data_IF_797426801933
#
_entry.id   IF_797426801933
#
_cell.length_a   1.000
_cell.length_b   1.000
_cell.length_c   1.000
_cell.angle_alpha   90.00
_cell.angle_beta   90.00
_cell.angle_gamma   90.00
#
_symmetry.space_group_name_H-M   'P 1'
#
loop_
_entity.id
_entity.type
_entity.pdbx_description
1 polymer ?
#
# COMPACT_ATOMS: atom_id res chain seq x y z
N UNK A 1 2.92 24.20 17.48
CA UNK A 1 1.84 23.18 16.87
C UNK A 1 2.40 22.35 15.35
N UNK A 2 2.72 23.75 14.51
CA UNK A 2 2.44 22.53 13.09
C UNK A 2 3.97 21.61 13.13
N UNK A 3 5.10 21.47 14.22
CA UNK A 3 6.28 20.90 14.33
C UNK A 3 6.21 19.66 14.24
N UNK A 4 4.80 18.84 15.81
CA UNK A 4 4.82 18.45 16.32
C UNK A 4 3.77 17.13 16.03
N UNK A 5 2.95 17.71 14.45
CA UNK A 5 1.69 16.90 14.27
C UNK A 5 0.29 16.82 14.90
N UNK A 6 -0.09 17.94 15.66
CA UNK A 6 -0.98 18.55 16.25
C UNK A 6 -1.85 19.40 15.48
N UNK A 7 -1.17 20.25 14.37
CA UNK A 7 -1.80 21.12 13.52
C UNK A 7 -1.36 20.22 12.24
N UNK A 8 -2.58 20.09 11.09
CA UNK A 8 -2.65 19.50 9.77
C UNK A 8 -2.05 20.62 8.59
N UNK A 9 -2.32 21.81 8.67
CA UNK A 9 -1.89 22.99 7.89
C UNK A 9 -1.58 24.36 8.58
N UNK A 10 -0.67 24.93 7.94
CA UNK A 10 -0.97 26.33 8.60
C UNK A 10 -1.17 27.49 7.18
N UNK A 11 -1.92 28.42 7.69
CA UNK A 11 -2.56 29.42 6.73
C UNK A 11 -1.98 30.69 7.05
N UNK A 12 -2.03 32.12 5.92
CA UNK A 12 -1.44 33.36 6.39
C UNK A 12 -2.82 34.14 7.06
N UNK A 13 -3.92 33.63 6.69
CA UNK A 13 -5.05 34.64 7.38
C UNK A 13 -6.43 33.17 7.44
N UNK A 14 -7.55 34.11 8.33
CA UNK A 14 -8.76 33.28 8.59
C UNK A 14 -9.78 32.64 7.22
N UNK A 15 -9.67 33.85 6.17
CA UNK A 15 -10.37 33.29 4.78
C UNK A 15 -9.20 32.41 3.64
N UNK A 16 -8.12 32.32 4.17
CA UNK A 16 -7.39 31.28 3.43
C UNK A 16 -7.64 29.61 4.71
N UNK A 17 -8.35 29.88 6.19
CA UNK A 17 -8.21 28.90 6.88
C UNK A 17 -9.87 28.42 6.56
N UNK A 18 -10.63 28.58 6.02
CA UNK A 18 -12.11 28.51 5.57
C UNK A 18 -12.13 27.81 4.32
N UNK A 19 -11.01 28.20 2.89
CA UNK A 19 -10.78 27.91 2.28
C UNK A 19 -9.83 26.48 1.99
N UNK A 20 -8.77 26.68 2.89
CA UNK A 20 -8.33 24.67 3.41
C UNK A 20 -9.44 23.94 3.23
N UNK A 21 -10.62 24.39 4.55
CA UNK A 21 -11.44 23.76 5.06
C UNK A 21 -12.68 22.96 4.01
N UNK A 22 -12.80 24.35 3.57
CA UNK A 22 -13.98 23.91 2.26
C UNK A 22 -12.80 22.48 1.16
N UNK A 23 -12.08 23.07 0.85
CA UNK A 23 -10.83 22.64 -0.28
C UNK A 23 -10.87 20.58 0.32
N UNK A 24 -10.50 20.98 1.50
CA UNK A 24 -10.46 19.74 2.68
C UNK A 24 -12.17 18.16 2.80
N UNK A 25 -12.70 19.47 2.77
CA UNK A 25 -14.27 18.64 3.09
C UNK A 25 -14.36 18.10 1.32
N UNK A 26 -14.27 18.57 0.06
CA UNK A 26 -14.44 17.97 -0.89
C UNK A 26 -13.84 17.02 -1.21
N UNK A 27 -13.07 16.15 -0.17
CA UNK A 27 -12.76 15.11 -0.53
C UNK A 27 -13.23 14.24 0.39
N UNK A 28 -14.17 14.54 1.57
CA UNK A 28 -14.73 13.78 2.37
C UNK A 28 -16.32 13.44 2.00
N UNK A 29 -17.27 12.21 2.13
CA UNK A 29 -18.31 12.03 1.87
C UNK A 29 -19.29 13.00 2.74
N UNK A 30 -20.55 13.54 2.11
CA UNK A 30 -21.49 14.19 2.81
C UNK A 30 -22.04 13.78 4.49
N UNK A 31 -21.90 12.61 4.63
CA UNK A 31 -22.31 11.88 5.76
C UNK A 31 -21.66 10.36 5.87
N UNK A 32 -21.21 9.62 7.12
CA UNK A 32 -20.82 8.58 6.86
C UNK A 32 -21.24 7.33 6.14
N UNK A 33 -21.07 6.43 5.50
CA UNK A 33 -21.43 5.69 4.87
C UNK A 33 -21.76 6.09 3.24
N UNK A 34 -21.72 7.58 3.02
CA UNK A 34 -22.17 8.25 1.96
C UNK A 34 -21.43 7.66 0.75
N UNK A 35 -21.65 7.90 -0.33
CA UNK A 35 -20.97 7.95 -1.58
C UNK A 35 -19.80 8.81 -1.50
N UNK A 36 -18.26 8.17 -2.56
CA UNK A 36 -17.13 9.55 -2.38
C UNK A 36 -18.04 10.44 -3.29
N UNK A 37 -17.34 11.86 -2.92
CA UNK A 37 -17.65 12.76 -4.06
C UNK A 37 -16.85 12.71 -5.00
N UNK A 38 -16.36 12.17 -5.97
CA UNK A 38 -15.84 11.95 -7.48
C UNK A 38 -16.22 12.92 -8.57
N UNK A 39 -15.38 13.43 -9.47
CA UNK A 39 -15.39 14.79 -10.09
C UNK A 39 -15.06 14.49 -11.19
N UNK A 40 -15.26 14.78 -12.28
CA UNK A 40 -15.50 14.59 -14.08
C UNK A 40 -13.80 15.33 -14.25
N UNK A 41 -12.83 14.56 -14.20
CA UNK A 41 -11.64 15.04 -14.03
C UNK A 41 -11.04 15.80 -15.26
N UNK A 42 -10.77 16.67 -15.33
CA UNK A 42 -9.46 17.83 -16.09
C UNK A 42 -8.55 16.83 -16.51
N UNK A 43 -7.72 16.29 -15.53
CA UNK A 43 -6.49 15.57 -16.23
C UNK A 43 -7.21 14.03 -16.45
N UNK A 44 -6.48 13.99 -18.00
CA UNK A 44 -7.23 12.17 -18.04
C UNK A 44 -6.60 11.40 -17.71
N UNK A 45 -7.76 10.30 -17.11
CA UNK A 45 -6.92 9.33 -16.82
C UNK A 45 -6.59 8.24 -17.07
N UNK A 46 -6.38 8.22 -18.43
CA UNK A 46 -5.17 7.41 -19.52
C UNK A 46 -3.95 7.85 -20.03
N UNK A 47 -3.66 8.97 -19.60
CA UNK A 47 -2.28 9.43 -19.67
C UNK A 47 -1.47 8.99 -19.18
N UNK A 48 0.25 8.95 -19.61
CA UNK A 48 1.08 8.46 -19.44
C UNK A 48 1.37 9.11 -17.77
N UNK A 49 2.45 8.58 -17.13
CA UNK A 49 3.40 9.68 -16.17
C UNK A 49 4.12 9.89 -16.80
N UNK A 50 4.66 11.22 -16.78
CA UNK A 50 5.83 11.59 -17.32
C UNK A 50 7.03 12.04 -16.75
N UNK A 51 6.93 11.97 -15.16
CA UNK A 51 7.83 11.98 -14.22
C UNK A 51 8.34 11.09 -14.22
N UNK A 52 9.91 10.74 -14.38
CA UNK A 52 10.69 9.52 -14.44
C UNK A 52 11.69 9.85 -13.13
N UNK A 53 11.90 9.40 -12.24
CA UNK A 53 12.68 9.35 -11.22
C UNK A 53 14.03 8.92 -12.01
N UNK A 54 15.18 9.33 -11.61
CA UNK A 54 16.65 9.22 -12.20
C UNK A 54 17.16 8.22 -11.03
N UNK A 55 17.36 9.04 -9.68
CA UNK A 55 18.04 8.32 -9.01
C UNK A 55 17.22 7.91 -7.65
N UNK A 56 16.75 8.38 -7.30
CA UNK A 56 15.57 8.34 -5.86
C UNK A 56 14.52 9.14 -6.67
N UNK A 57 12.59 8.25 -5.85
CA UNK A 57 11.87 8.91 -6.55
C UNK A 57 11.58 10.10 -5.28
N UNK A 58 11.74 11.45 -5.60
CA UNK A 58 10.85 12.41 -4.91
C UNK A 58 9.51 11.93 -5.01
N UNK A 59 8.84 11.86 -3.78
CA UNK A 59 7.61 11.70 -3.01
C UNK A 59 6.62 12.18 -3.55
N UNK A 60 6.74 13.99 -3.67
CA UNK A 60 5.88 15.04 -4.29
C UNK A 60 5.86 15.20 -5.23
N UNK A 61 6.87 15.29 -5.99
CA UNK A 61 7.04 14.79 -8.19
C UNK A 61 5.96 13.53 -8.27
N UNK A 62 6.63 12.76 -7.41
CA UNK A 62 5.94 11.33 -7.93
C UNK A 62 4.07 11.07 -7.92
N UNK A 63 3.59 12.10 -6.73
CA UNK A 63 2.62 12.80 -6.50
C UNK A 63 1.75 13.70 -7.57
N UNK A 64 2.36 15.29 -7.66
CA UNK A 64 1.92 16.01 -8.07
C UNK A 64 2.29 16.13 -9.42
N UNK A 65 3.72 15.24 -9.71
CA UNK A 65 4.90 15.89 -11.01
C UNK A 65 5.73 17.30 -10.37
N UNK A 66 6.48 17.35 -11.47
CA UNK A 66 7.67 18.38 -11.39
C UNK A 66 7.61 19.31 -12.46
N UNK A 67 8.03 20.04 -12.64
CA UNK A 67 8.49 21.42 -14.07
C UNK A 67 10.04 20.57 -14.19
N UNK A 68 9.89 20.65 -15.34
CA UNK A 68 11.62 20.04 -16.12
C UNK A 68 12.26 21.37 -16.29
N UNK A 69 13.58 21.37 -16.71
CA UNK A 69 14.47 22.69 -16.55
C UNK A 69 14.14 23.76 -17.99
N UNK A 70 12.91 23.11 -18.85
CA UNK A 70 11.97 24.13 -19.89
C UNK A 70 11.17 24.70 -19.20
N UNK A 71 10.34 24.78 -18.23
CA UNK A 71 8.76 24.68 -17.68
C UNK A 71 7.94 24.35 -18.21
N UNK A 72 8.28 22.64 -18.33
CA UNK A 72 7.09 21.65 -19.01
C UNK A 72 6.77 20.83 -17.59
N UNK A 73 5.61 20.81 -17.18
CA UNK A 73 4.87 19.95 -16.13
C UNK A 73 5.41 18.65 -16.96
N UNK A 74 6.35 18.05 -16.37
CA UNK A 74 6.14 16.42 -16.35
C UNK A 74 5.28 15.65 -14.97
N UNK A 75 3.72 15.28 -15.77
CA UNK A 75 2.95 14.77 -14.95
C UNK A 75 2.70 13.66 -13.52
N UNK A 76 2.36 13.46 -12.67
CA UNK A 76 2.93 12.62 -11.65
C UNK A 76 1.68 11.55 -11.96
N UNK A 77 1.55 10.87 -10.46
CA UNK A 77 0.48 9.53 -11.07
C UNK A 77 -1.15 9.93 -11.17
N UNK A 78 -0.85 11.39 -9.59
CA UNK A 78 -2.74 11.70 -9.42
C UNK A 78 -2.73 12.84 -10.65
N UNK A 79 -4.02 13.56 -10.13
CA UNK A 79 -4.43 14.36 -11.02
C UNK A 79 -3.78 16.25 -10.48
N UNK A 80 -3.33 16.78 -11.40
CA UNK A 80 -2.82 18.02 -11.53
C UNK A 80 -3.37 18.81 -10.43
N UNK A 81 -2.56 19.22 -9.43
CA UNK A 81 -2.93 20.79 -8.32
C UNK A 81 -4.11 20.13 -7.39
N UNK A 82 -4.43 18.36 -7.45
CA UNK A 82 -4.91 17.77 -6.45
C UNK A 82 -4.53 17.22 -5.24
N UNK A 83 -2.98 18.00 -4.86
CA UNK A 83 -2.67 16.84 -3.81
C UNK A 83 -2.43 18.13 -3.18
N UNK A 84 -2.83 17.88 -1.57
CA UNK A 84 -2.93 18.36 -0.63
C UNK A 84 -1.91 18.24 0.53
N UNK A 85 -0.86 18.72 0.86
CA UNK A 85 -0.08 17.56 1.86
C UNK A 85 -0.50 18.44 3.13
N UNK A 86 -0.35 17.72 4.62
CA UNK A 86 -0.87 17.92 5.53
C UNK A 86 0.12 17.47 6.32
N UNK A 87 0.42 17.75 7.54
CA UNK A 87 1.27 17.05 8.54
C UNK A 87 2.60 17.71 8.22
N UNK A 88 2.95 18.70 7.60
CA UNK A 88 4.74 18.99 6.18
C UNK A 88 5.32 19.22 7.54
N UNK A 89 4.83 20.10 8.41
CA UNK A 89 6.16 20.64 9.60
C UNK A 89 6.38 19.45 10.26
N UNK A 90 6.01 18.29 10.31
CA UNK A 90 6.03 17.20 11.27
C UNK A 90 6.35 15.31 10.94
N UNK A 91 7.76 15.31 11.51
CA UNK A 91 7.97 13.96 10.56
C UNK A 91 8.65 13.58 9.17
N UNK A 92 9.27 15.08 8.53
CA UNK A 92 9.34 15.23 7.40
C UNK A 92 9.41 13.84 6.68
N UNK A 93 10.21 12.64 7.67
CA UNK A 93 10.58 11.46 6.43
C UNK A 93 9.84 11.13 5.76
N UNK A 94 7.81 11.23 6.47
CA UNK A 94 7.27 10.69 5.85
C UNK A 94 6.02 11.64 5.52
N UNK A 95 5.37 11.58 4.33
CA UNK A 95 4.70 12.52 3.20
C UNK A 95 3.17 11.85 3.36
N UNK A 96 2.38 12.51 3.81
CA UNK A 96 1.00 12.57 4.21
C UNK A 96 0.43 13.20 3.59
N UNK A 97 -1.13 12.87 2.67
CA UNK A 97 -2.19 14.04 2.39
C UNK A 97 -3.28 13.33 1.39
N UNK A 98 -3.73 14.18 1.06
CA UNK A 98 -5.18 13.87 0.06
C UNK A 98 -5.30 14.46 -1.41
N UNK A 99 -5.07 13.40 -2.18
CA UNK A 99 -5.22 13.72 -4.06
C UNK A 99 -6.59 13.17 -4.46
N UNK A 100 -6.35 13.39 -5.80
CA UNK A 100 -7.19 12.49 -6.32
C UNK A 100 -6.82 11.67 -7.90
N UNK A 101 -7.39 10.54 -8.21
CA UNK A 101 -7.16 9.80 -9.47
C UNK A 101 -8.31 9.73 -10.06
N UNK A 102 -8.00 10.53 -11.16
CA UNK A 102 -9.28 11.04 -12.00
C UNK A 102 -10.28 10.99 -11.47
N UNK A 103 -9.86 12.11 -10.67
CA UNK A 103 -11.51 12.37 -9.85
C UNK A 103 -11.79 11.89 -8.51
N UNK A 104 -11.40 10.78 -8.48
CA UNK A 104 -11.73 9.95 -7.60
C UNK A 104 -10.92 10.67 -5.97
N UNK A 105 -11.32 10.81 -4.87
CA UNK A 105 -10.61 11.31 -3.47
C UNK A 105 -9.72 10.06 -2.98
N UNK A 106 -8.64 10.77 -2.89
CA UNK A 106 -7.64 9.25 -2.27
C UNK A 106 -6.90 9.95 -0.77
N UNK A 107 -6.45 9.54 -0.03
CA UNK A 107 -5.38 9.42 0.48
C UNK A 107 -4.13 9.13 0.82
N UNK A 108 -3.18 9.75 0.61
CA UNK A 108 -1.91 9.26 0.25
C UNK A 108 -0.62 9.19 1.40
N UNK A 109 -0.43 8.33 1.34
CA UNK A 109 1.23 7.99 2.44
C UNK A 109 2.48 7.78 1.13
N UNK A 110 3.31 8.56 1.26
CA UNK A 110 4.70 8.33 0.42
C UNK A 110 5.61 8.88 1.45
N UNK A 111 6.94 8.17 0.85
CA UNK A 111 8.14 8.23 1.62
C UNK A 111 9.36 9.32 1.18
N UNK A 112 10.15 10.25 1.95
CA UNK A 112 10.81 11.17 1.56
C UNK A 112 11.96 10.04 1.30
N UNK A 113 12.80 10.07 0.43
CA UNK A 113 14.74 9.79 0.37
C UNK A 113 15.41 10.47 0.36
N UNK A 114 15.29 11.81 0.54
CA UNK A 114 16.44 12.63 1.16
C UNK A 114 16.63 12.55 2.46
N UNK A 115 17.76 12.52 3.09
CA UNK A 115 17.95 12.77 4.60
C UNK A 115 17.36 14.42 5.16
N UNK A 116 16.19 13.96 5.98
CA UNK A 116 15.85 15.22 6.68
C UNK A 116 16.52 15.51 7.76
N UNK A 117 16.44 17.13 7.73
CA UNK A 117 16.84 17.36 9.57
C UNK A 117 15.94 18.25 10.37
N UNK A 118 15.93 17.30 10.97
CA UNK A 118 14.82 17.81 12.60
C UNK A 118 15.45 18.62 13.72
N UNK A 119 15.08 19.62 13.62
CA UNK A 119 15.33 20.56 14.39
C UNK A 119 14.54 20.48 15.86
N UNK A 120 15.55 19.83 16.55
CA UNK A 120 14.57 20.01 18.28
C UNK A 120 14.88 21.06 19.23
N UNK A 121 14.02 21.87 19.62
CA UNK A 121 13.84 23.23 19.73
C UNK A 121 14.84 23.18 21.50
N UNK A 122 15.60 23.80 21.85
CA UNK A 122 15.50 24.11 23.58
C UNK A 122 14.37 24.23 24.01
N UNK A 123 14.65 23.66 25.55
CA UNK A 123 13.81 23.66 26.27
C UNK A 123 14.22 24.87 27.13
N UNK A 124 13.14 25.88 26.99
CA UNK A 124 13.26 26.90 28.08
C UNK A 124 13.21 27.10 29.64
N UNK A 125 12.54 25.34 29.92
CA UNK A 125 12.55 24.87 31.25
C UNK A 125 14.13 24.20 32.06
N UNK A 126 14.43 24.29 30.87
CA UNK A 126 16.17 23.51 31.67
C UNK A 126 17.26 24.82 31.39
N UNK A 127 18.54 24.87 31.78
CA UNK A 127 19.36 25.48 31.43
C UNK A 127 20.50 25.05 30.46
N UNK A 128 20.27 23.79 30.76
CA UNK A 128 21.23 23.41 29.85
C UNK A 128 20.68 22.36 28.30
N UNK A 129 19.74 22.97 28.60
CA UNK A 129 19.10 22.51 27.09
C UNK A 129 19.92 23.36 25.91
N UNK A 130 20.01 22.73 24.61
CA UNK A 130 20.18 23.74 23.33
C UNK A 130 19.39 23.36 22.70
N UNK A 131 19.37 23.90 20.97
CA UNK A 131 18.98 23.61 20.11
C UNK A 131 19.61 22.17 19.55
N UNK A 132 19.15 20.88 18.69
CA UNK A 132 19.60 20.00 18.50
C UNK A 132 19.48 19.88 16.96
N UNK A 133 19.84 20.14 16.10
CA UNK A 133 19.68 19.11 14.60
C UNK A 133 20.01 17.50 14.78
N UNK A 134 18.98 17.18 14.33
CA UNK A 134 19.26 15.40 14.38
C UNK A 134 18.71 15.14 12.91
N UNK A 135 19.69 14.61 12.33
CA UNK A 135 19.79 13.99 10.48
C UNK A 135 18.69 12.61 10.60
N UNK A 136 17.63 12.64 10.17
CA UNK A 136 16.78 11.26 9.56
C UNK A 136 16.64 11.40 8.74
N UNK A 137 17.61 9.72 8.19
CA UNK A 137 17.88 9.11 6.53
C UNK A 137 16.42 8.69 6.05
N UNK A 138 16.33 9.36 4.89
CA UNK A 138 15.44 8.78 4.00
C UNK A 138 14.96 7.45 4.49
N UNK A 139 13.82 6.71 3.32
CA UNK A 139 13.35 5.43 3.17
C UNK A 139 13.64 4.93 4.74
N UNK A 140 13.39 5.47 6.10
CA UNK A 140 13.59 4.56 7.39
C UNK A 140 12.67 5.01 8.19
N UNK A 141 11.58 4.42 9.24
CA UNK A 141 10.36 4.77 9.56
C UNK A 141 11.31 4.74 11.38
N UNK A 142 11.13 6.47 11.94
CA UNK A 142 11.64 7.12 12.97
C UNK A 142 10.08 7.04 13.75
N UNK A 143 10.19 7.06 15.28
CA UNK A 143 8.87 6.79 15.86
C UNK A 143 7.96 8.00 15.50
N UNK A 144 8.52 9.36 15.07
CA UNK A 144 7.62 10.53 14.74
C UNK A 144 7.11 9.72 13.58
N UNK A 145 7.60 9.53 12.46
CA UNK A 145 6.97 9.05 11.21
C UNK A 145 6.05 7.65 10.85
N UNK A 146 6.72 6.86 11.81
CA UNK A 146 5.49 5.67 12.04
C UNK A 146 4.06 5.80 12.99
N UNK A 147 4.62 7.42 13.89
CA UNK A 147 3.41 7.62 14.10
C UNK A 147 2.45 8.77 13.43
N UNK A 148 3.14 9.20 12.68
CA UNK A 148 2.65 10.20 11.47
C UNK A 148 1.59 9.47 10.36
N UNK A 149 2.40 8.03 10.30
CA UNK A 149 2.12 7.22 9.25
C UNK A 149 0.50 6.30 9.47
N UNK A 150 0.74 6.17 11.19
CA UNK A 150 -0.23 5.58 11.68
C UNK A 150 -1.70 6.76 11.89
N UNK A 151 -1.84 7.39 12.55
CA UNK A 151 -2.72 9.06 12.84
C UNK A 151 -3.19 8.70 10.84
N UNK A 152 -2.48 8.98 10.11
CA UNK A 152 -2.97 9.52 8.52
C UNK A 152 -3.68 7.93 8.08
N UNK A 153 -3.36 6.64 8.81
CA UNK A 153 -4.56 6.10 7.93
C UNK A 153 -5.52 5.75 8.90
N UNK A 154 -5.42 6.48 10.59
CA UNK A 154 -6.70 6.48 11.28
C UNK A 154 -8.03 7.49 10.78
N UNK A 155 -7.26 8.97 10.45
CA UNK A 155 -7.70 9.50 9.68
C UNK A 155 -8.81 9.39 8.52
N UNK A 156 -8.07 8.73 7.47
CA UNK A 156 -7.95 8.23 6.28
C UNK A 156 -9.95 7.42 6.54
N UNK A 157 -9.32 6.42 7.53
CA UNK A 157 -10.02 5.55 7.58
C UNK A 157 -11.93 6.25 8.17
N UNK A 158 -11.18 7.42 8.69
CA UNK A 158 -12.64 7.35 9.37
C UNK A 158 -13.13 8.97 8.55
N UNK A 159 -12.54 9.08 7.43
CA UNK A 159 -13.07 9.65 6.07
C UNK A 159 -13.68 8.85 5.11
N UNK A 160 -13.27 7.65 5.32
CA UNK A 160 -14.10 6.53 4.69
C UNK A 160 -12.84 6.51 2.75
N UNK A 161 -12.05 7.09 2.64
CA UNK A 161 -10.88 7.41 1.78
C UNK A 161 -10.24 6.24 1.01
N UNK A 162 -10.03 5.42 0.35
CA UNK A 162 -9.25 4.70 -0.67
C UNK A 162 -8.19 5.37 -0.03
N UNK A 163 -7.35 4.43 0.19
CA UNK A 163 -5.36 4.68 0.49
C UNK A 163 -4.75 4.44 -0.37
N UNK A 164 -3.31 5.26 -1.40
CA UNK A 164 -2.57 4.81 -1.82
C UNK A 164 -1.21 4.73 -0.23
N UNK A 165 -0.46 3.95 -0.39
CA UNK A 165 1.13 4.31 0.17
C UNK A 165 2.53 3.37 -0.99
N UNK A 166 2.55 4.76 -1.16
CA UNK A 166 3.82 5.03 -2.07
C UNK A 166 5.23 4.04 -1.11
N UNK A 167 5.25 2.97 -1.52
CA UNK A 167 6.16 2.29 -0.26
C UNK A 167 7.76 2.08 -0.76
N UNK A 168 8.08 3.29 -0.27
CA UNK A 168 9.93 2.88 -0.12
C UNK A 168 10.43 3.12 1.32
N UNK A 169 10.38 2.21 2.02
CA UNK A 169 11.17 2.10 3.19
C UNK A 169 12.01 1.17 3.52
N UNK A 170 13.36 0.80 3.81
CA UNK A 170 14.24 0.32 4.16
C UNK A 170 13.93 -0.87 5.62
N UNK A 171 12.92 0.06 6.04
CA UNK A 171 12.86 -0.83 7.82
C UNK A 171 12.62 0.25 8.68
N UNK A 172 12.40 -0.22 9.99
CA UNK A 172 12.68 0.52 11.03
C UNK A 172 14.09 1.25 11.70
N UNK A 173 13.85 2.32 12.05
CA UNK A 173 15.49 2.49 12.98
C UNK A 173 15.59 1.45 13.57
N UNK A 174 16.78 0.81 13.94
CA UNK A 174 17.10 -0.07 15.10
C UNK A 174 17.88 0.91 15.88
N UNK A 175 18.01 1.99 16.28
CA UNK A 175 18.79 2.70 17.20
C UNK A 175 18.29 2.84 18.20
N UNK A 176 19.53 2.22 19.47
CA UNK A 176 19.03 2.41 20.72
C UNK A 176 18.26 3.43 21.36
N UNK A 177 18.26 5.15 21.46
CA UNK A 177 17.35 6.06 21.15
C UNK A 177 15.80 5.55 20.88
N UNK A 178 16.01 5.38 19.61
CA UNK A 178 14.52 5.20 18.48
C UNK A 178 13.80 4.03 19.28
N UNK A 179 14.49 3.09 19.70
CA UNK A 179 13.68 2.15 20.20
C UNK A 179 13.55 2.29 21.47
N UNK A 180 14.13 3.07 22.55
CA UNK A 180 13.52 3.66 23.87
C UNK A 180 12.47 4.46 23.48
N UNK A 181 12.61 5.72 22.27
CA UNK A 181 11.24 6.53 22.00
C UNK A 181 10.19 5.75 21.61
N UNK A 182 10.03 4.06 21.71
CA UNK A 182 8.68 3.11 21.35
C UNK A 182 8.53 3.39 19.99
N UNK A 183 9.44 2.99 18.84
CA UNK A 183 9.26 3.05 17.37
C UNK A 183 8.50 1.41 17.35
N UNK A 184 8.54 0.35 18.19
CA UNK A 184 7.52 -0.63 18.46
C UNK A 184 6.39 -0.63 18.38
N UNK A 185 6.03 0.18 19.23
CA UNK A 185 4.62 0.71 19.41
C UNK A 185 4.08 1.37 18.09
N UNK A 186 4.49 2.37 18.03
CA UNK A 186 4.21 3.51 16.95
C UNK A 186 3.99 2.11 15.37
N UNK A 187 5.06 1.37 15.07
CA UNK A 187 4.80 0.23 13.95
C UNK A 187 3.89 -0.79 14.68
N UNK A 188 3.69 -0.93 15.72
CA UNK A 188 2.00 -1.70 15.63
C UNK A 188 1.07 -1.31 15.42
N UNK A 189 0.75 0.20 15.45
CA UNK A 189 -0.07 1.32 15.58
C UNK A 189 -0.35 1.43 13.69
N UNK A 190 0.30 1.27 13.13
CA UNK A 190 0.02 0.92 11.69
C UNK A 190 -0.32 -0.32 11.31
N UNK A 191 -0.48 -1.84 12.06
CA UNK A 191 -1.04 -2.57 11.56
C UNK A 191 -2.46 -2.89 12.24
N UNK A 192 -2.56 -2.51 13.41
CA UNK A 192 -3.80 -2.06 13.95
C UNK A 192 -4.53 -1.33 12.61
N UNK A 193 -4.06 0.25 12.21
CA UNK A 193 -5.08 1.07 11.57
C UNK A 193 -5.37 -0.13 10.29
N UNK A 194 -4.42 -0.39 9.74
CA UNK A 194 -4.47 -1.31 8.26
C UNK A 194 -5.16 -2.18 8.27
N UNK A 195 -5.42 -3.34 9.66
CA UNK A 195 -6.40 -3.97 9.93
C UNK A 195 -7.39 -3.52 9.89
N UNK A 196 -8.41 -2.42 10.69
CA UNK A 196 -9.06 -1.97 10.83
C UNK A 196 -9.73 -1.51 9.88
N UNK A 197 -9.04 -1.18 8.60
CA UNK A 197 -9.08 0.07 7.15
C UNK A 197 -10.58 -0.83 6.51
N UNK A 198 -11.23 -0.06 6.36
CA UNK A 198 -12.72 -0.46 5.53
C UNK A 198 -12.31 -0.15 3.65
N UNK A 199 -11.83 0.84 3.55
CA UNK A 199 -11.63 0.70 2.12
C UNK A 199 -10.39 0.21 1.55
N UNK A 200 -10.27 0.31 0.27
CA UNK A 200 -9.29 0.16 -1.13
C UNK A 200 -8.00 0.58 -0.65
N UNK A 201 -7.08 -0.12 -0.38
CA UNK A 201 -5.72 0.13 0.03
C UNK A 201 -4.91 -0.59 -0.84
N UNK A 202 -4.18 0.55 -1.87
CA UNK A 202 -3.24 0.20 -2.82
C UNK A 202 -2.09 0.33 -2.25
N UNK A 203 -1.19 -0.45 -2.23
CA UNK A 203 0.60 -0.48 -1.75
C UNK A 203 1.20 -0.71 -2.71
N UNK A 204 2.24 0.48 -3.21
CA UNK A 204 2.67 0.48 -4.51
C UNK A 204 4.53 0.68 -4.67
N UNK A 205 4.95 0.04 -4.57
CA UNK A 205 6.58 0.41 -4.51
C UNK A 205 6.82 0.67 -5.67
N UNK A 206 6.98 2.14 -5.97
CA UNK A 206 7.61 2.88 -6.74
C UNK A 206 8.86 2.47 -7.67
N UNK A 207 9.06 3.32 -8.61
CA UNK A 207 10.20 3.10 -9.77
C UNK A 207 11.86 2.92 -9.04
N UNK A 208 12.43 2.45 -8.93
CA UNK A 208 13.92 2.71 -7.89
C UNK A 208 13.50 2.13 -6.38
N UNK A 209 12.25 2.12 -5.94
CA UNK A 209 11.97 1.76 -4.68
C UNK A 209 11.89 0.94 -4.05
N UNK A 210 12.16 0.45 -2.64
CA UNK A 210 12.27 -0.53 -2.08
C UNK A 210 11.99 -0.54 -0.84
N UNK A 211 11.25 -2.01 -0.40
CA UNK A 211 10.65 -2.26 0.83
C UNK A 211 11.02 -3.53 1.59
N UNK A 212 11.63 -3.39 3.04
CA UNK A 212 12.52 -4.66 3.10
C UNK A 212 11.95 -4.60 4.44
N UNK A 213 12.75 -5.76 4.82
CA UNK A 213 12.49 -6.21 6.49
C UNK A 213 10.91 -6.05 6.99
N UNK A 214 11.12 -5.17 8.39
CA UNK A 214 9.99 -5.22 8.81
C UNK A 214 9.43 -3.88 8.39
N UNK A 215 9.87 -3.37 7.40
CA UNK A 215 8.61 -2.62 6.87
C UNK A 215 7.50 -3.05 5.60
N UNK A 216 8.26 -4.59 5.01
CA UNK A 216 7.09 -5.28 4.43
C UNK A 216 6.56 -5.61 5.67
N UNK A 217 6.37 -6.30 6.64
CA UNK A 217 5.55 -6.85 7.35
C UNK A 217 4.35 -5.88 7.94
N UNK A 218 4.87 -4.61 8.20
CA UNK A 218 3.83 -3.75 9.17
C UNK A 218 2.53 -3.53 7.70
N UNK A 219 3.01 -3.84 6.51
CA UNK A 219 2.48 -3.54 5.24
C UNK A 219 1.87 -4.37 4.36
N UNK A 220 2.04 -5.99 4.63
CA UNK A 220 1.61 -6.81 4.16
C UNK A 220 0.21 -7.00 3.96
N UNK A 221 -0.10 -7.91 2.26
CA UNK A 221 -1.75 -7.69 2.17
C UNK A 221 -2.40 -8.71 3.22
N UNK A 222 -1.24 -9.58 3.51
CA UNK A 222 -2.04 -10.42 4.62
C UNK A 222 -2.71 -9.74 6.01
N UNK A 223 -2.36 -8.38 6.31
CA UNK A 223 -2.79 -8.02 7.25
C UNK A 223 -4.58 -8.00 7.20
N UNK A 224 -4.92 -7.06 5.73
CA UNK A 224 -6.10 -7.23 5.94
C UNK A 224 -6.51 -7.68 3.77
N UNK A 225 -6.49 -9.11 3.74
CA UNK A 225 -6.20 -9.52 2.49
C UNK A 225 -7.78 -9.27 1.55
N UNK A 226 -8.81 -8.23 2.61
CA UNK A 226 -10.27 -8.23 1.42
C UNK A 226 -9.73 -6.83 0.87
N UNK A 227 -8.82 -5.92 1.70
CA UNK A 227 -8.95 -4.12 1.20
C UNK A 227 -7.72 -4.21 0.57
N UNK A 228 -6.46 -4.76 1.12
CA UNK A 228 -5.18 -4.39 0.73
C UNK A 228 -4.29 -5.04 -0.36
N UNK A 229 -4.29 -4.11 -1.56
CA UNK A 229 -3.58 -4.93 -2.72
C UNK A 229 -1.96 -4.26 -2.88
N UNK A 230 -1.15 -5.33 -3.10
CA UNK A 230 0.23 -4.84 -3.44
C UNK A 230 0.89 -4.83 -4.56
N UNK A 231 1.63 -4.02 -5.36
CA UNK A 231 1.98 -3.78 -6.46
C UNK A 231 3.42 -3.30 -6.52
N UNK A 232 4.28 -3.59 -7.27
CA UNK A 232 5.80 -3.43 -7.29
C UNK A 232 6.00 -2.85 -8.62
N UNK A 233 6.88 -2.18 -8.81
CA UNK A 233 7.23 -1.48 -10.57
C UNK A 233 8.71 -2.43 -10.75
N UNK A 234 9.23 -2.62 -12.22
CA UNK A 234 9.87 -3.23 -12.81
C UNK A 234 11.37 -3.19 -11.96
N UNK A 235 11.54 -2.09 -11.87
CA UNK A 235 12.90 -1.57 -10.48
C UNK A 235 13.12 -1.86 -9.42
N UNK A 236 11.54 -1.83 -8.71
CA UNK A 236 11.52 -2.06 -7.53
C UNK A 236 12.38 -3.17 -6.67
N UNK A 237 12.80 -3.45 -5.95
CA UNK A 237 13.18 -4.08 -4.92
C UNK A 237 12.61 -4.21 -3.37
N UNK A 238 12.90 -5.50 -3.07
CA UNK A 238 12.27 -6.14 -1.44
C UNK A 238 12.89 -7.32 -1.42
N UNK A 239 12.95 -7.73 -0.39
CA UNK A 239 13.57 -8.73 0.68
C UNK A 239 13.39 -8.55 2.23
N UNK A 240 13.64 -9.61 2.79
CA UNK A 240 14.13 -9.41 4.07
C UNK A 240 15.26 -8.51 4.58
N UNK A 241 16.46 -8.05 3.91
CA UNK A 241 17.83 -7.50 4.58
C UNK A 241 18.06 -7.15 3.24
N UNK A 242 18.84 -6.19 3.19
CA UNK A 242 19.62 -5.41 2.26
C UNK A 242 20.52 -6.50 1.49
N UNK A 243 20.79 -6.08 -0.14
CA UNK A 243 21.88 -7.58 -0.45
C UNK A 243 23.38 -7.75 0.23
N UNK A 244 23.84 -6.70 0.50
CA UNK A 244 25.14 -6.31 1.71
C UNK A 244 24.85 -7.05 3.10
N UNK A 245 23.61 -7.11 3.70
CA UNK A 245 23.44 -7.72 4.94
C UNK A 245 23.09 -9.47 4.42
N UNK A 246 22.88 -9.45 3.32
CA UNK A 246 22.84 -10.99 3.20
C UNK A 246 23.68 -11.64 2.55
N UNK A 247 24.90 -11.37 2.31
CA UNK A 247 25.86 -11.65 1.34
C UNK A 247 26.75 -11.93 3.23
N UNK A 248 26.87 -10.87 4.03
CA UNK A 248 27.17 -11.06 5.17
C UNK A 248 27.37 -12.16 5.95
N UNK A 249 25.98 -12.43 6.07
CA UNK A 249 25.17 -13.79 6.86
C UNK A 249 25.24 -15.23 5.89
N UNK A 250 25.13 -14.85 4.80
CA UNK A 250 24.69 -16.15 4.10
C UNK A 250 26.02 -16.58 2.95
N UNK A 251 26.74 -15.62 2.43
CA UNK A 251 27.69 -15.88 1.44
C UNK A 251 29.17 -14.84 1.89
N UNK A 252 29.65 -15.67 3.20
CA UNK A 252 30.99 -14.73 3.98
C UNK A 252 32.21 -15.23 3.00
N UNK A 253 33.18 -14.78 3.83
CA UNK A 253 34.97 -14.59 3.25
C UNK A 253 34.72 -16.13 2.83
N UNK A 254 34.74 -17.23 3.73
CA UNK A 254 34.45 -18.79 2.82
C UNK A 254 33.87 -18.86 1.93
N UNK A 255 32.45 -18.82 1.68
CA UNK A 255 31.63 -19.48 0.40
C UNK A 255 32.59 -18.27 -0.78
N UNK A 256 32.77 -17.00 -0.70
CA UNK A 256 33.75 -16.47 -1.69
C UNK A 256 34.78 -17.04 -2.07
N UNK A 257 36.05 -17.13 -1.32
CA UNK A 257 37.02 -18.28 -1.26
C UNK A 257 36.82 -19.39 -2.13
N UNK A 258 35.56 -20.18 -1.71
CA UNK A 258 35.67 -21.33 -2.37
C UNK A 258 34.55 -21.23 -3.90
N UNK A 259 33.82 -20.22 -4.23
CA UNK A 259 33.28 -19.36 -5.36
C UNK A 259 34.85 -19.19 -6.52
N UNK A 260 35.98 -18.19 -5.93
CA UNK A 260 37.39 -17.97 -6.39
C UNK A 260 37.69 -19.37 -7.13
N UNK A 261 37.92 -20.29 -5.97
CA UNK A 261 38.57 -21.21 -6.49
C UNK A 261 37.53 -22.61 -7.28
N UNK A 262 36.49 -22.10 -6.98
CA UNK A 262 36.21 -22.83 -8.93
C UNK A 262 35.53 -21.59 -10.10
N UNK A 263 35.76 -20.69 -10.31
CA UNK A 263 36.02 -20.13 -10.96
C UNK A 263 36.89 -19.45 -11.79
N UNK A 264 37.90 -18.96 -11.01
CA UNK A 264 39.32 -18.32 -11.26
C UNK A 264 40.25 -19.59 -11.81
N UNK A 265 40.25 -19.14 -13.01
CA UNK A 265 41.35 -20.16 -13.89
C UNK A 265 42.66 -20.20 -13.25
N UNK A 266 43.25 -18.80 -12.61
CA UNK A 266 44.69 -18.72 -12.28
C UNK A 266 44.89 -19.58 -11.14
N UNK A 267 43.55 -19.28 -10.25
CA UNK A 267 43.91 -19.85 -8.71
C UNK A 267 43.20 -21.69 -8.67
N UNK A 268 42.57 -22.08 -9.91
CA UNK A 268 42.33 -23.57 -10.25
C UNK A 268 44.21 -23.73 -10.58
N UNK A 269 44.66 -22.95 -11.35
CA UNK A 269 45.99 -24.00 -11.90
C UNK A 269 47.00 -23.86 -10.70
N UNK A 270 47.29 -22.42 -9.66
CA UNK A 270 47.83 -22.60 -8.49
C UNK A 270 47.47 -23.52 -7.74
N UNK A 271 46.21 -23.93 -7.27
CA UNK A 271 45.95 -25.05 -5.80
C UNK A 271 46.16 -26.39 -6.96
N UNK A 272 46.15 -26.68 -8.26
CA UNK A 272 46.53 -27.68 -8.62
C UNK A 272 47.78 -28.31 -8.54
N UNK A 273 48.63 -27.23 -8.63
CA UNK A 273 50.07 -27.12 -8.51
C UNK A 273 50.46 -27.38 -7.23
N UNK A 274 49.88 -26.74 -6.24
CA UNK A 274 50.07 -26.95 -4.54
C UNK A 274 50.14 -28.57 -4.18
N UNK A 275 48.68 -28.94 -5.06
CA UNK A 275 48.62 -30.94 -4.77
C UNK A 275 49.48 -31.45 -5.38
N UNK A 276 49.72 -31.07 -6.57
CA UNK A 276 51.04 -31.77 -7.00
C UNK A 276 52.30 -31.40 -6.03
N UNK A 277 53.04 -30.52 -5.87
CA UNK A 277 54.26 -29.94 -4.95
C UNK A 277 53.54 -30.23 -3.55
N UNK A 278 52.74 -30.87 -3.13
CA UNK A 278 52.43 -31.46 -1.90
C UNK A 278 52.64 -32.86 -1.12
N UNK A 279 52.62 -33.43 -2.87
CA UNK A 279 53.14 -35.22 -3.43
C UNK A 279 54.23 -35.51 -3.50
N UNK A 280 55.08 -34.38 -4.22
CA UNK A 280 56.81 -34.69 -4.17
C UNK A 280 57.41 -34.30 -3.39
N UNK A 281 57.16 -33.59 -1.67
CA UNK A 281 57.70 -33.78 -0.55
C UNK A 281 58.68 -32.00 -0.59
N UNK A 282 58.01 -30.85 -1.72
CA UNK A 282 59.12 -29.88 -2.11
C UNK A 282 59.11 -28.84 -1.06
N UNK A 283 59.06 -28.21 0.23
CA UNK A 283 58.78 -27.63 1.16
C UNK A 283 58.50 -26.60 0.63
N UNK A 284 59.61 -25.72 0.25
CA UNK A 284 59.94 -24.23 -0.43
C UNK A 284 59.04 -23.94 -1.87
N UNK A 285 58.46 -24.84 -2.32
CA UNK A 285 57.97 -24.31 -3.49
C UNK A 285 56.43 -24.42 -2.60
N UNK A 286 55.85 -25.32 -1.91
CA UNK A 286 54.51 -24.97 -1.29
C UNK A 286 54.34 -23.87 -0.03
N UNK A 287 55.49 -23.20 0.68
CA UNK A 287 55.10 -22.02 0.77
C UNK A 287 55.17 -20.50 0.11
N UNK A 288 55.59 -20.88 -0.89
CA UNK A 288 55.54 -19.94 -2.38
C UNK A 288 54.39 -19.77 -2.87
N UNK A 289 53.76 -21.16 -3.43
CA UNK A 289 52.75 -21.34 -3.99
C UNK A 289 51.58 -20.91 -2.74
N UNK A 290 51.33 -21.18 -1.68
CA UNK A 290 50.63 -20.47 -0.99
C UNK A 290 50.73 -19.10 -0.39
N UNK A 291 51.58 -18.40 -0.61
CA UNK A 291 51.84 -17.01 -0.64
C UNK A 291 51.14 -16.72 -1.66
N UNK A 292 51.70 -17.12 -3.07
CA UNK A 292 50.55 -16.58 -4.18
C UNK A 292 49.13 -16.65 -4.71
N UNK A 293 48.99 -18.16 -3.80
CA UNK A 293 47.26 -17.70 -3.79
C UNK A 293 46.53 -17.06 -2.77
N UNK A 294 47.20 -16.89 -1.49
CA UNK A 294 46.37 -15.53 -0.79
C UNK A 294 46.89 -14.15 -1.63
N UNK A 295 47.66 -14.13 -2.26
CA UNK A 295 47.88 -12.80 -2.89
C UNK A 295 46.62 -12.51 -3.94
N UNK A 296 46.69 -13.83 -4.50
CA UNK A 296 45.64 -13.97 -5.74
C UNK A 296 44.37 -13.48 -5.02
N UNK A 297 43.69 -14.02 -3.99
CA UNK A 297 42.66 -14.35 -3.20
C UNK A 297 42.23 -12.48 -2.71
N UNK A 298 43.10 -12.15 -1.99
CA UNK A 298 43.22 -10.85 -1.49
C UNK A 298 42.99 -9.86 -2.76
N UNK A 299 43.41 -10.04 -3.69
CA UNK A 299 42.99 -9.45 -5.20
C UNK A 299 41.93 -9.01 -5.61
N UNK A 300 41.14 -10.85 -5.65
CA UNK A 300 39.67 -10.80 -5.97
C UNK A 300 39.01 -10.59 -5.16
N UNK A 301 39.10 -10.01 -3.74
CA UNK A 301 37.86 -10.79 -2.76
C UNK A 301 37.17 -9.52 -2.67
N UNK A 302 37.41 -8.09 -3.17
CA UNK A 302 37.00 -6.80 -3.71
C UNK A 302 35.59 -7.02 -4.69
N UNK A 303 36.10 -8.01 -6.05
CA UNK A 303 35.28 -8.02 -7.13
C UNK A 303 34.27 -9.21 -6.84
N UNK A 304 34.52 -10.02 -6.34
CA UNK A 304 33.58 -11.45 -5.94
C UNK A 304 32.68 -10.64 -5.17
N UNK A 305 33.14 -10.21 -3.83
CA UNK A 305 32.28 -9.31 -3.21
C UNK A 305 31.06 -8.65 -3.54
N UNK A 306 31.11 -7.90 -4.71
CA UNK A 306 30.33 -7.03 -5.70
C UNK A 306 29.51 -8.11 -6.63
N UNK A 307 30.49 -9.24 -6.95
CA UNK A 307 29.55 -10.23 -7.97
C UNK A 307 28.60 -11.14 -6.96
N UNK A 308 28.90 -10.95 -5.89
CA UNK A 308 28.25 -11.60 -4.57
C UNK A 308 27.01 -11.03 -4.26
N UNK A 309 27.05 -9.40 -4.26
CA UNK A 309 26.11 -8.41 -4.05
C UNK A 309 25.21 -8.48 -4.96
N UNK A 310 25.83 -8.41 -6.43
CA UNK A 310 24.63 -8.85 -7.60
C UNK A 310 24.21 -9.76 -7.33
N UNK A 311 24.43 -11.07 -7.27
CA UNK A 311 23.72 -11.99 -7.08
C UNK A 311 22.56 -12.18 -6.25
N UNK A 312 23.18 -11.77 -4.55
CA UNK A 312 22.05 -11.00 -3.82
C UNK A 312 20.53 -9.85 -4.35
N UNK A 313 20.84 -9.10 -4.95
CA UNK A 313 20.41 -8.42 -5.60
C UNK A 313 18.99 -9.25 -6.77
N UNK A 314 20.03 -10.23 -7.54
CA UNK A 314 18.58 -10.89 -8.33
C UNK A 314 17.60 -11.47 -7.57
N UNK A 315 18.02 -11.70 -6.05
CA UNK A 315 16.62 -12.15 -5.41
C UNK A 315 15.80 -11.35 -4.89
N UNK A 316 16.23 -10.02 -5.10
CA UNK A 316 15.00 -8.71 -4.75
C UNK A 316 14.44 -8.19 -5.90
N UNK A 317 14.37 -8.73 -6.78
CA UNK A 317 13.39 -8.66 -8.01
C UNK A 317 12.03 -8.78 -8.19
N UNK A 318 11.23 -7.53 -8.02
CA UNK A 318 9.97 -7.44 -8.28
C UNK A 318 9.23 -8.96 -9.35
N UNK A 319 9.74 -9.47 -10.17
CA UNK A 319 9.41 -10.52 -10.88
C UNK A 319 9.29 -11.84 -10.00
N UNK A 320 10.43 -12.11 -9.27
CA UNK A 320 10.47 -12.79 -7.83
C UNK A 320 9.34 -12.98 -6.93
N UNK A 321 8.92 -11.45 -6.57
CA UNK A 321 8.47 -11.52 -5.68
C UNK A 321 7.01 -11.46 -6.46
N UNK A 322 6.32 -11.43 -7.42
CA UNK A 322 5.08 -11.95 -8.33
C UNK A 322 5.13 -13.46 -8.24
N UNK A 323 6.16 -14.07 -8.69
CA UNK A 323 6.47 -15.60 -8.80
C UNK A 323 6.28 -16.26 -7.56
N UNK A 324 6.40 -15.42 -6.31
CA UNK A 324 6.22 -16.00 -4.99
C UNK A 324 4.51 -15.86 -4.68
N UNK A 325 3.79 -14.79 -5.30
CA UNK A 325 2.74 -14.54 -5.01
C UNK A 325 2.36 -13.33 -3.85
N UNK A 326 3.22 -12.49 -3.93
CA UNK A 326 3.56 -11.73 -2.68
C UNK A 326 2.95 -10.22 -3.21
N UNK A 327 3.16 -9.89 -4.32
CA UNK A 327 2.18 -9.07 -4.50
C UNK A 327 1.19 -9.28 -5.92
N UNK A 328 0.32 -8.44 -6.27
CA UNK A 328 -0.57 -9.27 -7.41
C UNK A 328 0.07 -9.08 -9.01
N UNK A 329 0.42 -8.00 -9.07
CA UNK A 329 1.54 -8.19 -10.20
C UNK A 329 1.87 -6.48 -10.15
N UNK A 330 3.53 -7.03 -11.08
CA UNK A 330 4.02 -5.65 -11.89
C UNK A 330 3.74 -4.65 -12.60
N UNK A 331 3.60 -3.63 -12.50
CA UNK A 331 3.21 -2.38 -13.18
C UNK A 331 4.34 -1.75 -13.45
N UNK A 332 3.84 -1.01 -14.63
CA UNK A 332 4.96 -0.32 -14.99
C UNK A 332 4.64 0.98 -14.74
N UNK A 333 6.08 2.03 -14.59
CA UNK A 333 5.55 3.20 -14.07
C UNK A 333 5.17 4.01 -14.88
N UNK A 334 5.33 4.25 -15.85
CA UNK A 334 4.33 5.31 -16.78
C UNK A 334 3.00 5.21 -17.52
N UNK A 335 2.62 3.81 -16.98
CA UNK A 335 1.20 2.96 -17.24
C UNK A 335 0.56 2.85 -15.91
N UNK A 336 1.16 3.22 -14.84
CA UNK A 336 1.05 3.49 -12.95
C UNK A 336 -0.61 4.18 -13.16
N UNK A 337 -0.88 5.18 -13.63
CA UNK A 337 -1.93 5.98 -13.56
C UNK A 337 -3.48 5.30 -13.85
N UNK A 338 -3.40 4.94 -15.36
CA UNK A 338 -4.16 4.44 -16.02
C UNK A 338 -4.45 3.24 -15.31
N UNK A 339 -3.66 2.06 -14.93
CA UNK A 339 -3.91 1.19 -14.43
C UNK A 339 -4.55 1.18 -12.87
N UNK A 340 -4.01 1.92 -12.11
CA UNK A 340 -4.51 2.34 -10.28
C UNK A 340 -5.74 3.23 -10.79
N UNK A 341 -6.16 4.04 -11.57
CA UNK A 341 -7.18 4.53 -12.13
C UNK A 341 -8.86 3.23 -12.27
N UNK A 342 -8.29 2.79 -13.31
CA UNK A 342 -9.11 1.52 -13.78
C UNK A 342 -9.47 0.17 -11.90
N UNK A 343 -8.52 0.34 -11.80
CA UNK A 343 -8.61 -0.35 -10.17
C UNK A 343 -8.94 0.04 -9.36
N UNK A 344 -8.75 0.98 -8.80
CA UNK A 344 -9.79 2.02 -8.07
C UNK A 344 -11.04 1.90 -8.13
N UNK A 345 -11.30 2.57 -9.22
CA UNK A 345 -12.89 2.67 -9.68
C UNK A 345 -13.42 1.41 -9.64
N UNK A 346 -13.31 0.74 -9.98
CA UNK A 346 -13.24 -1.05 -10.03
C UNK A 346 -13.59 -1.57 -8.61
N UNK A 347 -12.79 -1.21 -7.33
CA UNK A 347 -12.74 -1.83 -6.09
C UNK A 347 -13.46 -0.58 -5.88
N UNK A 348 -13.90 0.76 -5.71
CA UNK A 348 -14.95 1.47 -5.30
C UNK A 348 -16.42 0.87 -5.88
N UNK A 349 -16.74 0.23 -6.82
CA UNK A 349 -17.85 0.13 -6.97
C UNK A 349 -18.17 -1.64 -6.92
N UNK A 350 -17.15 -2.05 -6.51
CA UNK A 350 -17.29 -3.60 -6.00
C UNK A 350 -17.99 -3.50 -4.37
N UNK A 351 -16.96 -2.51 -3.43
CA UNK A 351 -17.19 -1.97 -2.07
C UNK A 351 -18.88 -1.46 -2.04
N UNK A 352 -19.28 -0.76 -2.56
CA UNK A 352 -20.49 -0.05 -2.91
C UNK A 352 -21.69 -1.37 -3.03
N UNK A 353 -21.31 -2.22 -4.28
CA UNK A 353 -21.99 -3.42 -4.84
C UNK A 353 -22.16 -3.73 -3.21
N UNK A 354 -20.93 -4.56 -2.51
CA UNK A 354 -20.90 -5.00 -1.05
C UNK A 354 -21.82 -4.45 0.08
N UNK A 355 -21.78 -3.16 0.02
CA UNK A 355 -22.62 -2.42 1.29
C UNK A 355 -24.49 -2.30 0.74
N UNK A 356 -24.30 -2.39 -0.62
CA UNK A 356 -25.84 -2.50 -1.31
C UNK A 356 -26.30 -4.32 -0.74
N UNK A 357 -25.56 -5.27 -0.64
CA UNK A 357 -26.03 -6.45 -0.79
C UNK A 357 -26.34 -6.64 1.06
N UNK A 358 -25.45 -6.28 1.45
CA UNK A 358 -25.20 -6.24 2.97
C UNK A 358 -26.70 -5.60 3.97
N UNK A 359 -26.56 -4.15 3.05
CA UNK A 359 -27.98 -3.75 3.75
C UNK A 359 -29.09 -4.23 3.48
N UNK A 360 -29.68 -4.78 2.36
CA UNK A 360 -30.55 -5.89 2.10
C UNK A 360 -30.44 -7.31 2.54
N UNK A 361 -29.36 -8.02 2.70
CA UNK A 361 -29.37 -9.07 3.83
C UNK A 361 -29.04 -8.72 5.19
N UNK A 362 -28.91 -6.97 5.83
CA UNK A 362 -28.64 -7.64 7.22
C UNK A 362 -27.17 -7.68 7.49
N UNK A 363 -27.19 -8.18 8.96
CA UNK A 363 -26.12 -8.81 9.31
C UNK A 363 -25.62 -10.17 9.20
N UNK A 364 -26.20 -10.34 7.85
CA UNK A 364 -25.94 -12.32 8.11
C UNK A 364 -24.81 -12.45 7.15
N UNK A 365 -24.25 -11.35 6.50
CA UNK A 365 -22.63 -11.68 5.27
C UNK A 365 -21.54 -10.86 6.23
N UNK A 366 -20.53 -11.68 6.19
CA UNK A 366 -19.26 -11.03 6.59
C UNK A 366 -18.65 -10.35 4.82
N UNK A 367 -17.72 -9.16 4.60
CA UNK A 367 -17.79 -9.02 3.22
C UNK A 367 -17.23 -9.63 2.18
N UNK A 368 -16.36 -10.69 2.95
CA UNK A 368 -15.80 -12.09 1.96
C UNK A 368 -17.05 -12.60 1.45
N UNK A 369 -18.13 -12.95 1.97
CA UNK A 369 -19.06 -14.31 1.49
C UNK A 369 -19.81 -12.97 1.12
N UNK A 370 -20.06 -11.99 1.04
CA UNK A 370 -20.83 -11.29 0.18
C UNK A 370 -19.98 -10.56 -1.41
N UNK A 371 -18.36 -10.24 -1.40
CA UNK A 371 -18.18 -10.70 -2.53
C UNK A 371 -17.85 -11.60 -3.25
N UNK A 372 -18.11 -12.84 -2.47
CA UNK A 372 -17.95 -14.20 -3.41
C UNK A 372 -19.24 -14.38 -3.50
N UNK A 373 -20.89 -13.66 -3.63
CA UNK A 373 -22.29 -14.21 -3.42
C UNK A 373 -22.19 -13.04 -4.97
N UNK A 374 -22.07 -11.88 -4.99
CA UNK A 374 -22.12 -10.74 -6.00
C UNK A 374 -20.76 -11.42 -7.22
N UNK A 375 -19.88 -12.12 -6.64
CA UNK A 375 -19.27 -13.19 -8.25
C UNK A 375 -19.73 -14.06 -8.51
N UNK A 376 -20.79 -14.96 -7.68
CA UNK A 376 -21.44 -15.59 -8.43
C UNK A 376 -22.85 -15.29 -8.93
N UNK A 377 -23.10 -14.54 -8.80
CA UNK A 377 -24.11 -13.83 -9.63
C UNK A 377 -24.10 -13.47 -10.89
N UNK A 378 -22.64 -12.26 -10.70
CA UNK A 378 -22.03 -12.31 -12.37
C UNK A 378 -21.77 -13.45 -12.71
N UNK A 379 -20.79 -14.73 -12.80
CA UNK A 379 -20.58 -15.87 -13.13
C UNK A 379 -21.83 -16.37 -13.62
N UNK A 380 -23.24 -16.33 -13.08
CA UNK A 380 -24.43 -17.22 -13.94
C UNK A 380 -25.24 -16.02 -14.74
N UNK A 381 -24.84 -14.91 -14.98
CA UNK A 381 -25.45 -14.09 -15.87
C UNK A 381 -24.69 -14.14 -17.02
N UNK A 382 -25.68 -13.71 -18.30
CA UNK A 382 -25.32 -14.57 -19.31
C UNK A 382 -24.10 -13.83 -19.87
N UNK A 383 -23.58 -12.73 -19.13
CA UNK A 383 -22.38 -12.11 -19.53
C UNK A 383 -21.04 -12.69 -19.07
N UNK A 384 -21.25 -13.25 -17.64
CA UNK A 384 -20.33 -14.26 -17.20
C UNK A 384 -19.59 -15.11 -17.49
N UNK A 385 -20.44 -16.38 -18.10
CA UNK A 385 -20.36 -17.07 -18.87
C UNK A 385 -19.31 -18.52 -18.25
N UNK A 386 -20.15 -18.81 -17.14
CA UNK A 386 -18.79 -19.64 -16.55
C UNK A 386 -17.67 -19.39 -16.18
N UNK A 387 -16.69 -18.70 -16.85
CA UNK A 387 -15.32 -18.39 -16.99
C UNK A 387 -14.56 -17.50 -16.15
N UNK A 388 -14.20 -18.01 -14.64
CA UNK A 388 -13.61 -17.06 -13.90
C UNK A 388 -12.45 -15.81 -14.31
N UNK A 389 -12.07 -16.30 -15.51
CA UNK A 389 -11.19 -15.55 -16.40
C UNK A 389 -12.52 -13.96 -16.36
N UNK A 390 -13.35 -14.16 -16.75
CA UNK A 390 -14.12 -12.90 -16.93
C UNK A 390 -14.55 -11.75 -16.43
N UNK A 391 -14.14 -12.68 -14.71
CA UNK A 391 -14.55 -11.50 -13.61
C UNK A 391 -13.92 -10.99 -13.76
N UNK A 392 -12.64 -10.76 -14.21
CA UNK A 392 -11.02 -9.91 -14.06
C UNK A 392 -10.52 -9.11 -15.39
N UNK A 393 -12.18 -9.05 -16.30
CA UNK A 393 -12.28 -8.31 -17.42
C UNK A 393 -13.45 -7.28 -16.86
N UNK A 394 -12.63 -5.87 -16.89
CA UNK A 394 -13.32 -4.73 -16.45
C UNK A 394 -14.85 -4.18 -17.30
N UNK A 395 -14.08 -4.28 -18.62
CA UNK A 395 -15.61 -4.19 -19.18
C UNK A 395 -16.43 -5.08 -19.00
N UNK A 396 -16.47 -6.13 -19.18
CA UNK A 396 -17.49 -6.82 -18.78
C UNK A 396 -18.24 -6.97 -17.52
N UNK A 397 -17.39 -6.60 -16.29
CA UNK A 397 -18.09 -6.37 -14.73
C UNK A 397 -18.77 -5.00 -15.09
N UNK A 398 -18.48 -3.79 -15.50
CA UNK A 398 -19.32 -2.41 -15.58
C UNK A 398 -20.43 -2.74 -16.43
N UNK A 399 -20.90 -3.62 -18.14
CA UNK A 399 -21.17 -4.09 -18.47
C UNK A 399 -22.74 -4.63 -17.77
N UNK A 400 -22.23 -5.93 -17.18
CA UNK A 400 -23.08 -6.08 -15.96
C UNK A 400 -23.40 -5.48 -14.66
N UNK A 401 -23.05 -4.80 -13.98
CA UNK A 401 -22.58 -3.38 -12.81
C UNK A 401 -23.96 -2.44 -13.09
N UNK A 402 -23.76 -2.42 -14.72
CA UNK A 402 -24.62 -0.85 -14.79
C UNK A 402 -26.37 -1.23 -15.23
N UNK A 403 -26.48 -2.33 -15.45
CA UNK A 403 -27.59 -2.86 -15.45
C UNK A 403 -28.09 -4.02 -14.05
N UNK A 404 -29.21 -2.48 -13.68
CA UNK A 404 -29.73 -3.13 -12.39
C UNK A 404 -30.55 -4.16 -12.50
N UNK A 405 -31.08 -4.80 -13.26
CA UNK A 405 -31.85 -5.78 -13.71
C UNK A 405 -30.99 -7.21 -13.36
N UNK A 406 -29.66 -7.32 -13.49
CA UNK A 406 -28.72 -8.52 -13.36
C UNK A 406 -28.95 -8.86 -11.64
N UNK A 407 -29.32 -7.70 -10.85
CA UNK A 407 -28.87 -8.29 -9.12
C UNK A 407 -30.01 -7.76 -8.50
N UNK A 408 -31.06 -6.89 -8.78
CA UNK A 408 -32.19 -6.62 -8.13
C UNK A 408 -32.96 -7.94 -7.62
N UNK A 409 -33.54 -8.95 -8.74
CA UNK A 409 -34.28 -9.78 -7.82
C UNK A 409 -33.58 -10.63 -7.22
N UNK A 410 -31.86 -10.83 -7.15
CA UNK A 410 -31.16 -11.44 -5.98
C UNK A 410 -31.18 -10.62 -4.45
N UNK A 411 -31.30 -9.21 -4.44
CA UNK A 411 -31.23 -8.66 -3.85
C UNK A 411 -32.72 -8.33 -3.40
N UNK A 412 -33.68 -8.40 -3.93
CA UNK A 412 -35.39 -8.37 -3.09
C UNK A 412 -35.53 -9.59 -2.50
N UNK A 413 -35.40 -10.79 -3.13
CA UNK A 413 -35.09 -12.36 -1.95
C UNK A 413 -34.33 -12.16 -0.60
N UNK A 414 -33.21 -11.44 -0.61
CA UNK A 414 -32.40 -10.98 0.38
C UNK A 414 -32.57 -10.56 1.28
N UNK A 415 -33.25 -8.91 0.85
CA UNK A 415 -34.74 -8.42 1.62
C UNK A 415 -35.70 -9.29 2.54
N UNK A 416 -36.16 -10.51 2.07
CA UNK A 416 -37.58 -11.19 1.90
C UNK A 416 -37.35 -11.63 3.04
N UNK A 417 -35.78 -12.53 3.13
CA UNK A 417 -35.13 -13.58 3.69
C UNK A 417 -34.71 -12.62 5.22
N UNK A 418 -34.48 -11.51 4.95
CA UNK A 418 -34.05 -10.41 6.10
C UNK A 418 -35.12 -9.87 7.08
N UNK A 419 -36.38 -9.97 6.20
CA UNK A 419 -37.50 -9.52 6.97
C UNK A 419 -37.90 -10.71 7.83
N UNK A 420 -38.08 -12.06 7.11
CA UNK A 420 -38.65 -13.49 7.83
C UNK A 420 -37.92 -13.52 8.58
N UNK A 421 -36.39 -13.49 8.89
CA UNK A 421 -35.31 -13.77 9.63
C UNK A 421 -35.93 -12.60 11.09
N UNK A 422 -36.28 -11.29 10.70
CA UNK A 422 -36.58 -10.52 12.00
C UNK A 422 -37.90 -11.03 12.60
N UNK A 423 -39.06 -11.48 11.81
CA UNK A 423 -40.22 -11.75 12.22
C UNK A 423 -39.98 -13.20 12.92
N UNK A 424 -39.19 -14.00 12.47
CA UNK A 424 -39.41 -15.47 13.84
C UNK A 424 -38.13 -14.85 14.82
N UNK A 425 -37.46 -13.96 14.77
CA UNK A 425 -36.51 -13.82 16.21
C UNK A 425 -37.91 -12.80 16.60
N UNK A 426 -38.65 -12.32 16.54
CA UNK A 426 -39.56 -11.85 17.50
C UNK A 426 -40.64 -13.23 18.07
N UNK A 427 -40.66 -14.15 17.77
CA UNK A 427 -41.52 -15.19 17.83
C UNK A 427 -40.46 -16.19 18.63
N UNK A 428 -39.36 -15.70 19.60
CA UNK A 428 -38.41 -16.71 19.88
C UNK A 428 -39.35 -16.44 21.58
N UNK A 429 -39.86 -15.54 22.34
CA UNK A 429 -40.80 -14.98 22.85
C UNK A 429 -42.21 -15.58 23.07
N UNK A 430 -43.05 -16.13 24.05
CA UNK A 430 -43.98 -16.27 23.96
C UNK A 430 -45.09 -15.78 24.44
N UNK A 431 -44.56 -14.42 24.89
CA UNK A 431 -45.80 -13.07 24.94
C UNK A 431 -45.96 -12.43 23.97
N UNK A 432 -44.62 -12.40 22.94
CA UNK A 432 -44.77 -11.81 21.91
C UNK A 432 -45.63 -12.24 20.46
N UNK A 433 -45.53 -13.69 20.87
CA UNK A 433 -46.39 -14.68 19.71
C UNK A 433 -47.50 -14.13 19.77
N UNK A 434 -48.12 -13.80 21.40
CA UNK A 434 -49.40 -13.34 21.40
C UNK A 434 -49.91 -12.61 20.68
N UNK A 435 -48.84 -11.36 21.00
CA UNK A 435 -48.85 -10.17 20.45
C UNK A 435 -48.96 -9.94 19.07
N UNK A 436 -48.33 -10.68 19.12
CA UNK A 436 -48.08 -10.86 16.92
C UNK A 436 -49.11 -10.78 16.31
N UNK A 437 -50.66 -11.20 16.21
CA UNK A 437 -51.90 -11.64 15.34
C UNK A 437 -51.97 -9.99 15.17
N UNK A 438 -52.22 -9.37 16.71
CA UNK A 438 -53.01 -7.80 16.89
C UNK A 438 -51.87 -7.28 16.13
N UNK A 439 -50.84 -6.75 16.69
CA UNK A 439 -49.31 -6.02 15.52
C UNK A 439 -49.27 -6.08 14.37
N UNK A 440 -49.94 -7.42 13.44
CA UNK A 440 -49.53 -7.63 12.45
C UNK A 440 -51.01 -7.26 11.45
N UNK A 441 -52.24 -7.46 12.32
CA UNK A 441 -53.07 -6.59 11.88
C UNK A 441 -53.28 -4.94 11.85
N UNK A 442 -52.60 -4.10 12.61
CA UNK A 442 -52.36 -2.54 12.99
C UNK A 442 -51.44 -2.32 12.23
N UNK A 443 -50.85 -2.95 11.45
CA UNK A 443 -49.43 -2.90 10.70
C UNK A 443 -49.94 -2.81 9.08
N UNK A 444 -50.90 -3.95 8.92
CA UNK A 444 -51.92 -3.92 7.48
C UNK A 444 -52.78 -3.02 7.18
N UNK A 445 -53.06 -2.91 8.20
CA UNK A 445 -53.85 -1.20 8.45
C UNK A 445 -53.41 -0.02 7.80
N UNK A 446 -52.35 -0.31 8.26
CA UNK A 446 -51.25 1.30 8.44
C UNK A 446 -50.39 1.29 6.64
N UNK A 447 -50.82 -0.15 6.49
CA UNK A 447 -49.76 -0.42 4.76
C UNK A 447 -50.83 -0.07 3.52
N UNK A 448 -52.14 -0.67 3.99
CA UNK A 448 -53.46 -0.59 2.92
C UNK A 448 -53.41 1.01 2.70
N UNK A 449 -53.06 2.16 3.75
CA UNK A 449 -52.92 3.12 3.34
C UNK A 449 -51.57 3.74 2.21
N UNK A 450 -50.71 3.32 1.96
CA UNK A 450 -49.77 3.59 0.55
C UNK A 450 -50.55 2.83 -0.76
N UNK A 451 -50.59 3.76 -1.51
CA UNK A 451 -50.79 3.91 -2.66
C UNK A 451 -50.14 2.79 -3.74
N UNK A 452 -50.69 1.73 -4.65
CA UNK A 452 -49.65 0.83 -5.18
C UNK A 452 -49.43 1.70 -6.28
N UNK A 453 -48.08 1.69 -6.41
CA UNK A 453 -47.21 2.40 -7.64
C UNK A 453 -47.53 1.72 -8.45
N UNK A 454 -48.49 2.23 -9.54
CA UNK A 454 -48.74 2.19 -10.92
C UNK A 454 -47.46 1.49 -11.73
N UNK A 455 -47.59 -0.08 -12.37
CA UNK A 455 -46.88 -0.87 -12.96
C UNK A 455 -47.22 -0.11 -14.74
N UNK A 456 -46.35 0.82 -15.01
CA UNK A 456 -46.64 1.01 -16.10
C UNK A 456 -46.48 0.06 -17.56
N UNK A 457 -47.63 -0.67 -17.54
CA UNK A 457 -47.00 -1.52 -18.98
C UNK A 457 -48.38 -0.17 -19.46
N UNK A 458 -47.39 0.02 -20.69
CA UNK A 458 -47.86 -0.10 -22.17
C UNK A 458 -46.35 0.94 -22.78
#
# INVERSE_FOLDING_TARGET
MATNGVVHLTVSDDLEGISAILKWLSFVPAYSGGPLPILSPLDPPDRLVEYLPETSCDPRAAICGAMDGTGKWLGGMFDRDSFIETLEGWARTVVTGRAKLGGIPVGIVAVETQTMMQVIPADPGQLDSHERVVPQAGQVWFPDSATKTAQALMDFNREELPLFILANWRGFSGGQRDLFEGILQAGSTIVENLRTYGQPVFIYIPMMGELRGGAWVVLDSKINPDHVEMYAERTAKGNVLEPEGLIEIKFRTRELLECMGRLDPELINLKSKLQEASSSGTFANVEDLQTQIRAREKKLLPLYTQIATKFAELHDTSLRMAAKGVIKEVVEWPKSRSFFYRRLHRRVVEDELVKTLRDAAGHQFDYKSARDTIKNWFLNSKIGGSKETLWMDDEAFFSWKDDSRNYEENLQELRIQKMLLQLSNLGNSTMDLRALPQALAAFLKKVNHFPPRHTIIN
#
